data_IF_878111477217
#
_entry.id   IF_878111477217
#
_cell.length_a   1.000
_cell.length_b   1.000
_cell.length_c   1.000
_cell.angle_alpha   90.00
_cell.angle_beta   90.00
_cell.angle_gamma   90.00
#
_symmetry.space_group_name_H-M   'P 1'
#
loop_
_entity.id
_entity.type
_entity.pdbx_description
1 polymer ?
#
# COMPACT_ATOMS: atom_id res chain seq x y z
N UNK A 1 -9.16 13.07 14.19
CA UNK A 1 -10.59 12.60 14.17
C UNK A 1 -11.01 11.10 15.50
N UNK A 2 -10.02 10.03 14.53
CA UNK A 2 -10.37 8.84 15.45
C UNK A 2 -10.13 8.86 16.59
N UNK A 3 -9.20 9.23 17.00
CA UNK A 3 -8.17 9.35 18.38
C UNK A 3 -9.36 10.12 19.62
N UNK A 4 -9.85 11.60 19.00
CA UNK A 4 -10.62 12.35 19.97
C UNK A 4 -11.89 11.56 20.15
N UNK A 5 -12.52 10.28 19.14
CA UNK A 5 -13.74 9.57 19.52
C UNK A 5 -13.22 8.29 20.19
N UNK A 6 -12.21 7.95 20.74
CA UNK A 6 -11.28 6.89 20.78
C UNK A 6 -11.50 6.48 22.54
N UNK A 7 -11.20 5.72 23.09
CA UNK A 7 -10.98 5.43 24.87
C UNK A 7 -10.48 6.06 25.50
N UNK A 8 -9.71 6.68 25.06
CA UNK A 8 -8.88 7.89 25.84
C UNK A 8 -8.97 9.33 25.06
N UNK A 9 -10.10 9.52 24.82
CA UNK A 9 -10.40 10.62 23.51
C UNK A 9 -11.39 11.44 24.33
N UNK A 10 -12.10 12.30 23.89
CA UNK A 10 -12.93 13.25 24.24
C UNK A 10 -14.07 12.30 24.22
N UNK A 11 -14.37 11.70 23.46
CA UNK A 11 -15.52 11.17 23.78
C UNK A 11 -16.03 9.81 24.51
N UNK A 12 -14.61 9.61 24.54
CA UNK A 12 -14.40 8.14 25.16
C UNK A 12 -15.46 7.09 24.77
N UNK A 13 -15.54 7.01 23.98
CA UNK A 13 -16.13 5.77 23.43
C UNK A 13 -14.86 4.40 23.08
N UNK A 14 -15.47 3.71 24.18
CA UNK A 14 -14.64 2.02 24.46
C UNK A 14 -14.24 1.24 22.85
N UNK A 15 -13.54 1.59 22.28
CA UNK A 15 -13.50 0.56 21.29
C UNK A 15 -12.11 -0.37 21.12
N UNK A 16 -11.58 -1.42 21.31
CA UNK A 16 -10.47 -2.01 21.04
C UNK A 16 -10.68 -3.81 20.54
N UNK A 17 -11.68 -3.46 19.71
CA UNK A 17 -12.00 -4.80 18.70
C UNK A 17 -11.08 -4.74 17.20
N UNK A 18 -10.03 -5.35 17.64
CA UNK A 18 -9.12 -5.57 16.41
C UNK A 18 -9.63 -6.70 15.31
N UNK A 19 -10.25 -7.41 15.42
CA UNK A 19 -10.92 -8.31 15.24
C UNK A 19 -12.13 -7.45 13.79
N UNK A 20 -12.63 -6.61 14.01
CA UNK A 20 -14.01 -6.03 13.53
C UNK A 20 -13.54 -4.76 12.82
N UNK A 21 -12.15 -4.41 13.49
CA UNK A 21 -11.49 -3.45 12.71
C UNK A 21 -10.37 -3.72 11.18
N UNK A 22 -10.22 -4.82 11.76
CA UNK A 22 -9.17 -5.79 10.31
C UNK A 22 -10.34 -6.24 9.28
N UNK A 23 -11.23 -6.97 9.41
CA UNK A 23 -12.43 -7.21 8.58
C UNK A 23 -12.56 -5.89 7.17
N UNK A 24 -13.26 -4.81 8.45
CA UNK A 24 -13.66 -3.18 7.75
C UNK A 24 -12.41 -2.73 7.14
N UNK A 25 -10.95 -2.86 8.04
CA UNK A 25 -9.69 -2.26 6.81
C UNK A 25 -9.50 -3.42 5.71
N UNK A 26 -9.50 -4.51 5.82
CA UNK A 26 -9.34 -5.36 4.67
C UNK A 26 -10.09 -4.77 3.55
N UNK A 27 -11.37 -4.97 3.69
CA UNK A 27 -12.47 -4.81 2.45
C UNK A 27 -11.95 -3.14 1.92
N UNK A 28 -11.80 -2.21 3.01
CA UNK A 28 -11.13 -0.75 2.81
C UNK A 28 -10.25 -1.01 1.58
N UNK A 29 -9.05 -1.48 2.03
CA UNK A 29 -7.91 -1.87 1.40
C UNK A 29 -8.02 -2.52 0.05
N UNK A 30 -9.08 -3.59 0.26
CA UNK A 30 -9.41 -4.21 -1.17
C UNK A 30 -9.94 -3.21 -2.48
N UNK A 31 -11.01 -2.48 -2.33
CA UNK A 31 -11.35 -1.26 -2.97
C UNK A 31 -10.20 -0.59 -3.43
N UNK A 32 -8.87 0.02 -2.68
CA UNK A 32 -8.09 1.06 -2.71
C UNK A 32 -6.93 0.02 -3.64
N UNK A 33 -6.98 -1.21 -3.23
CA UNK A 33 -6.02 -1.84 -4.34
C UNK A 33 -6.71 -1.93 -5.49
N UNK A 34 -7.26 -2.35 -5.94
CA UNK A 34 -8.83 -2.57 -7.25
C UNK A 34 -8.40 -0.85 -8.08
N UNK A 35 -9.10 -0.05 -7.38
CA UNK A 35 -8.95 0.94 -8.12
C UNK A 35 -7.46 1.63 -8.46
N UNK A 36 -6.74 1.64 -7.07
CA UNK A 36 -4.79 1.77 -7.42
C UNK A 36 -4.23 1.42 -8.52
N UNK A 37 -5.16 -0.11 -9.29
CA UNK A 37 -5.01 -0.52 -10.17
C UNK A 37 -5.47 -0.07 -11.39
N UNK A 38 -7.04 0.12 -11.41
CA UNK A 38 -7.91 0.34 -12.19
C UNK A 38 -7.63 2.03 -12.86
N UNK A 39 -6.93 2.55 -12.24
CA UNK A 39 -6.29 3.92 -12.32
C UNK A 39 -5.40 4.17 -12.94
N UNK A 40 -4.35 3.05 -13.15
CA UNK A 40 -3.10 3.19 -13.90
C UNK A 40 -3.55 2.84 -15.09
N UNK A 41 -2.89 3.96 -15.95
CA UNK A 41 -2.97 4.22 -17.42
C UNK A 41 -1.51 2.98 -17.94
N UNK A 42 -2.10 2.22 -18.25
CA UNK A 42 -0.49 1.19 -18.98
C UNK A 42 0.39 1.94 -20.28
N UNK A 43 0.03 2.81 -20.96
CA UNK A 43 0.22 3.30 -21.83
C UNK A 43 1.62 4.24 -21.23
N UNK A 44 1.23 4.81 -19.80
CA UNK A 44 1.92 5.56 -19.45
C UNK A 44 3.00 5.31 -18.72
N UNK A 45 2.67 3.96 -17.84
CA UNK A 45 3.23 3.09 -16.88
C UNK A 45 4.14 2.51 -17.66
N UNK A 46 3.94 1.78 -18.56
CA UNK A 46 5.43 0.37 -19.29
C UNK A 46 6.51 1.02 -19.05
N UNK A 47 6.81 2.42 -19.92
CA UNK A 47 8.24 2.77 -19.69
C UNK A 47 9.13 2.53 -18.51
N UNK A 48 8.03 2.35 -17.23
CA UNK A 48 8.86 2.23 -15.95
C UNK A 48 8.11 1.51 -15.17
N UNK A 49 7.37 0.80 -15.87
CA UNK A 49 6.68 -0.52 -15.33
C UNK A 49 8.01 -1.48 -14.74
N UNK A 50 9.23 -2.06 -15.25
CA UNK A 50 10.48 -2.46 -15.04
C UNK A 50 10.81 -1.76 -13.97
N UNK A 51 11.17 -0.93 -14.10
CA UNK A 51 11.44 -0.33 -12.34
C UNK A 51 10.78 -0.34 -11.25
N UNK A 52 9.78 0.34 -11.56
CA UNK A 52 8.62 -0.11 -10.94
C UNK A 52 8.06 -1.31 -10.30
N UNK A 53 8.52 -2.23 -10.78
CA UNK A 53 8.17 -3.67 -10.33
C UNK A 53 9.54 -4.36 -9.54
N UNK A 54 10.97 -3.81 -9.69
CA UNK A 54 11.86 -4.00 -8.94
C UNK A 54 11.83 -3.47 -7.95
N UNK A 55 11.24 -2.28 -7.43
CA UNK A 55 11.58 -0.85 -6.76
C UNK A 55 10.36 -1.75 -5.86
N UNK A 56 9.04 -2.49 -6.19
CA UNK A 56 7.67 -2.77 -5.63
C UNK A 56 8.56 -4.30 -4.84
N UNK A 57 9.03 -4.53 -5.37
CA UNK A 57 9.56 -6.37 -4.70
C UNK A 57 10.82 -6.54 -4.25
N UNK A 58 12.02 -6.49 -5.13
CA UNK A 58 13.52 -6.68 -4.23
C UNK A 58 13.27 -4.77 -3.26
N UNK A 59 13.17 -3.92 -3.94
CA UNK A 59 13.06 -2.60 -2.94
C UNK A 59 12.30 -2.70 -1.57
N UNK A 60 11.02 -3.45 -1.87
CA UNK A 60 10.19 -3.81 -0.47
C UNK A 60 11.20 -4.71 0.68
N UNK A 61 11.36 -5.62 -0.24
CA UNK A 61 12.25 -6.48 0.76
C UNK A 61 13.57 -5.81 1.54
N UNK A 62 14.26 -5.35 0.65
CA UNK A 62 15.17 -4.61 1.04
C UNK A 62 15.15 -3.57 2.12
N UNK A 63 14.36 -3.04 1.75
CA UNK A 63 13.59 -1.62 2.94
C UNK A 63 12.76 -2.68 4.18
N UNK A 64 12.69 -3.45 3.77
CA UNK A 64 12.18 -4.56 5.08
C UNK A 64 13.29 -5.21 6.03
N UNK A 65 14.24 -5.62 5.10
CA UNK A 65 15.47 -6.44 5.77
C UNK A 65 16.17 -4.84 6.35
N UNK A 66 16.99 -3.85 6.05
CA UNK A 66 17.15 -3.15 6.23
C UNK A 66 16.26 -2.30 7.83
N UNK A 67 14.95 -2.00 7.77
CA UNK A 67 14.19 -1.60 9.02
C UNK A 67 14.58 -2.51 9.98
N UNK A 68 14.71 -4.11 9.76
CA UNK A 68 14.45 -4.95 10.49
C UNK A 68 15.72 -5.24 11.42
N UNK A 69 16.53 -5.47 10.81
CA UNK A 69 18.06 -5.00 11.24
C UNK A 69 18.18 -3.99 12.23
N UNK A 70 18.10 -2.86 11.73
CA UNK A 70 17.88 -1.98 12.90
C UNK A 70 17.36 -1.70 13.73
N UNK A 71 15.86 -2.45 13.83
CA UNK A 71 15.22 -2.82 14.90
C UNK A 71 15.52 -3.42 15.91
N UNK A 72 16.41 -4.45 15.01
CA UNK A 72 17.31 -5.84 15.88
C UNK A 72 18.16 -5.14 16.84
N UNK A 73 19.53 -4.34 16.13
CA UNK A 73 20.59 -4.35 16.33
C UNK A 73 20.63 -2.80 17.28
N UNK A 74 19.84 -1.88 16.95
CA UNK A 74 19.70 -0.49 17.43
C UNK A 74 18.87 -0.54 18.60
N UNK A 75 17.35 -0.91 18.56
CA UNK A 75 16.24 -0.84 19.26
C UNK A 75 16.38 -2.08 20.28
N UNK A 76 17.01 -3.28 19.99
CA UNK A 76 17.26 -4.48 21.01
C UNK A 76 15.79 -5.78 20.83
N UNK A 77 15.21 -5.10 19.56
CA UNK A 77 14.25 -6.24 18.96
C UNK A 77 14.32 -7.28 18.77
N UNK A 78 13.41 -8.53 19.14
CA UNK A 78 13.43 -9.87 18.44
C UNK A 78 13.95 -9.65 17.11
N UNK A 79 14.83 -10.95 16.17
CA UNK A 79 14.95 -10.75 14.86
C UNK A 79 14.16 -10.46 13.90
N UNK A 80 13.29 -11.50 14.32
CA UNK A 80 12.36 -11.65 13.49
C UNK A 80 11.00 -10.58 13.91
N UNK A 81 10.58 -10.49 15.25
CA UNK A 81 9.78 -8.81 15.12
C UNK A 81 10.34 -7.78 14.26
N UNK A 82 11.54 -7.58 14.66
CA UNK A 82 12.22 -6.43 13.97
C UNK A 82 12.19 -6.68 12.46
N UNK A 83 12.10 -7.84 11.40
CA UNK A 83 11.96 -8.27 10.05
C UNK A 83 9.96 -7.90 10.47
N UNK A 84 9.23 -7.99 10.98
CA UNK A 84 7.88 -8.17 10.48
C UNK A 84 7.39 -6.34 10.82
N UNK A 85 8.25 -5.59 11.52
CA UNK A 85 8.11 -3.89 11.88
C UNK A 85 8.42 -3.13 9.83
N UNK A 86 9.83 -4.40 9.77
CA UNK A 86 10.05 -3.78 7.62
C UNK A 86 8.76 -4.01 7.23
N UNK A 87 8.52 -5.16 7.11
CA UNK A 87 7.59 -6.17 5.98
C UNK A 87 6.49 -5.37 6.46
N UNK A 88 6.03 -4.84 7.42
CA UNK A 88 4.70 -4.18 7.82
C UNK A 88 4.90 -2.94 7.10
N UNK A 89 5.86 -2.33 7.50
CA UNK A 89 6.10 -0.60 6.73
C UNK A 89 6.52 -0.77 5.84
N UNK A 90 6.93 -1.77 4.75
CA UNK A 90 7.65 -2.12 3.48
C UNK A 90 6.79 -1.73 2.25
N UNK A 91 5.32 -1.38 3.04
CA UNK A 91 4.43 -1.32 1.57
C UNK A 91 4.61 0.57 1.68
N UNK A 92 4.45 1.35 0.65
CA UNK A 92 4.21 2.95 0.37
C UNK A 92 2.46 3.39 0.30
N UNK A 93 2.51 4.47 0.24
CA UNK A 93 1.17 5.09 0.25
C UNK A 93 0.97 6.04 -0.91
N UNK A 94 0.94 5.88 -2.31
CA UNK A 94 1.27 6.79 -3.44
C UNK A 94 -0.59 7.60 -3.06
N UNK A 95 -1.42 7.26 -2.72
CA UNK A 95 -2.53 8.18 -2.42
C UNK A 95 -2.37 9.17 -2.04
N UNK A 96 -1.65 9.04 -1.00
CA UNK A 96 -1.49 10.24 -0.19
C UNK A 96 -0.31 11.24 -1.01
N UNK A 97 0.29 10.83 -1.50
CA UNK A 97 1.19 11.39 -2.37
C UNK A 97 0.49 12.29 -3.38
N UNK A 98 -0.09 11.51 -4.20
CA UNK A 98 -0.62 12.02 -5.07
C UNK A 98 -1.75 13.34 -5.00
N UNK A 99 -2.20 13.12 -3.57
CA UNK A 99 -3.27 13.80 -3.19
C UNK A 99 -2.76 15.11 -3.09
N UNK A 100 -1.55 15.04 -1.91
CA UNK A 100 -0.41 16.37 -1.79
C UNK A 100 -0.01 16.64 -3.00
N UNK A 101 0.02 16.35 -3.64
CA UNK A 101 0.41 16.85 -5.56
C UNK A 101 -0.85 17.53 -5.63
N UNK A 102 -1.64 16.71 -6.50
CA UNK A 102 -3.00 17.28 -7.06
C UNK A 102 -3.39 18.49 -6.22
N UNK A 103 -3.36 18.50 -4.55
CA UNK A 103 -3.77 20.42 -3.59
C UNK A 103 -2.81 21.20 -4.46
N UNK A 104 -1.74 20.74 -4.45
CA UNK A 104 -0.81 21.93 -5.30
C UNK A 104 -0.61 21.72 -6.93
N UNK A 105 -1.53 21.47 -7.59
CA UNK A 105 -1.57 21.36 -9.19
C UNK A 105 -0.39 20.99 -9.77
N UNK A 106 0.85 20.27 -9.05
CA UNK A 106 2.18 19.50 -9.26
C UNK A 106 2.34 18.09 -10.31
N UNK A 107 2.74 18.23 -11.06
CA UNK A 107 3.04 16.96 -12.12
C UNK A 107 4.46 16.56 -12.19
N UNK A 108 4.93 15.33 -12.40
CA UNK A 108 6.89 15.30 -12.28
C UNK A 108 7.18 14.94 -13.19
N UNK A 109 8.48 14.95 -13.58
CA UNK A 109 9.15 14.74 -14.39
C UNK A 109 9.69 13.19 -14.48
N UNK A 110 10.05 13.11 -15.88
CA UNK A 110 10.66 11.67 -15.76
C UNK A 110 9.77 10.60 -15.72
N UNK A 111 8.07 10.68 -16.20
CA UNK A 111 7.17 9.63 -15.34
C UNK A 111 7.13 9.15 -14.15
N UNK A 112 8.13 10.34 -13.02
CA UNK A 112 7.86 9.84 -12.49
C UNK A 112 6.63 9.35 -11.07
N UNK A 113 5.72 10.40 -11.72
CA UNK A 113 4.35 10.07 -11.26
C UNK A 113 3.82 8.16 -11.37
N UNK A 114 3.65 8.28 -12.77
CA UNK A 114 3.71 6.45 -13.26
C UNK A 114 4.75 5.81 -12.30
N UNK A 115 5.78 6.17 -12.18
CA UNK A 115 7.14 5.11 -11.62
C UNK A 115 5.95 5.16 -10.17
N UNK A 116 6.34 5.83 -9.33
CA UNK A 116 5.09 6.17 -7.69
C UNK A 116 4.30 5.23 -7.50
N UNK A 117 2.91 5.75 -8.67
CA UNK A 117 1.72 5.29 -9.14
C UNK A 117 1.80 3.61 -8.85
N UNK A 118 2.74 2.87 -9.70
CA UNK A 118 2.51 1.16 -10.27
C UNK A 118 3.71 0.75 -9.34
N UNK A 119 4.92 1.52 -8.59
CA UNK A 119 5.36 1.17 -7.30
C UNK A 119 4.61 0.88 -6.34
N UNK A 120 3.93 1.78 -5.44
CA UNK A 120 3.22 1.73 -4.68
C UNK A 120 2.11 0.64 -4.85
N UNK A 121 1.56 0.70 -5.83
CA UNK A 121 0.28 -0.21 -6.00
C UNK A 121 0.48 -1.47 -5.67
N UNK A 122 1.80 -2.02 -6.32
CA UNK A 122 2.72 -3.35 -6.61
C UNK A 122 3.33 -3.42 -5.41
N UNK A 123 3.76 -2.68 -4.21
CA UNK A 123 4.33 -2.95 -3.37
C UNK A 123 3.80 -3.47 -1.98
N UNK A 124 2.43 -3.22 -1.71
CA UNK A 124 1.27 -3.70 -0.62
C UNK A 124 1.13 -5.18 -1.11
N UNK A 125 1.12 -5.59 -2.22
CA UNK A 125 1.06 -6.94 -2.30
C UNK A 125 2.32 -7.85 -1.76
N UNK A 126 3.53 -7.13 -1.83
CA UNK A 126 4.66 -8.00 -1.82
C UNK A 126 4.98 -7.87 -0.12
N UNK A 127 4.57 -6.51 0.94
CA UNK A 127 4.67 -6.74 1.99
C UNK A 127 3.65 -6.73 3.04
N UNK A 128 2.49 -7.49 2.19
CA UNK A 128 1.51 -8.11 3.13
C UNK A 128 1.97 -9.56 2.70
N UNK A 129 2.65 -10.26 1.82
CA UNK A 129 3.11 -11.33 1.63
C UNK A 129 4.66 -11.86 2.70
N UNK A 130 5.17 -10.50 2.47
CA UNK A 130 6.46 -10.57 3.69
C UNK A 130 5.82 -10.96 4.99
N UNK A 131 5.09 -9.89 5.25
CA UNK A 131 3.92 -10.39 7.02
C UNK A 131 4.07 -11.25 7.41
N UNK A 132 3.13 -12.17 6.01
CA UNK A 132 2.94 -13.40 6.13
C UNK A 132 3.72 -14.41 6.44
N UNK A 133 4.62 -14.64 5.66
CA UNK A 133 6.00 -15.20 5.95
C UNK A 133 6.54 -15.20 7.23
N UNK A 134 7.20 -13.81 7.78
CA UNK A 134 7.87 -13.54 8.40
C UNK A 134 6.75 -14.04 10.02
N UNK A 135 5.30 -13.40 10.24
CA UNK A 135 4.51 -14.58 10.98
C UNK A 135 4.70 -15.92 11.36
N UNK A 136 4.53 -16.48 9.97
CA UNK A 136 4.60 -17.86 9.29
C UNK A 136 5.78 -18.64 10.02
N UNK A 137 6.81 -17.85 10.01
CA UNK A 137 8.44 -18.08 10.36
C UNK A 137 8.35 -17.68 11.83
N UNK A 138 7.70 -17.12 12.86
CA UNK A 138 7.33 -16.81 14.74
C UNK A 138 6.26 -18.00 14.73
N UNK A 139 5.36 -18.66 14.22
CA UNK A 139 4.15 -19.37 14.66
C UNK A 139 5.04 -20.92 14.19
N UNK A 140 5.99 -21.32 13.55
CA UNK A 140 6.57 -23.03 13.38
C UNK A 140 7.77 -22.83 13.65
N UNK A 141 8.16 -24.50 13.80
CA UNK A 141 9.46 -24.65 13.79
C UNK A 141 9.83 -24.92 12.61
N UNK A 142 11.25 -24.77 13.29
CA UNK A 142 12.52 -24.42 12.14
C UNK A 142 12.49 -25.95 10.75
N UNK A 143 12.16 -27.16 11.22
CA UNK A 143 12.33 -28.44 10.30
C UNK A 143 11.52 -27.91 9.16
N UNK A 144 12.19 -28.13 7.61
CA UNK A 144 11.58 -28.10 6.17
C UNK A 144 10.89 -26.38 5.92
N UNK A 145 11.13 -25.32 6.94
CA UNK A 145 10.48 -24.26 6.80
C UNK A 145 10.78 -23.49 5.58
N UNK A 146 12.40 -23.78 4.90
CA UNK A 146 12.63 -23.27 3.52
C UNK A 146 11.98 -23.68 2.38
N UNK A 147 11.62 -24.68 2.54
CA UNK A 147 10.33 -25.03 0.93
C UNK A 147 9.34 -25.22 1.28
N UNK A 148 8.38 -24.95 2.31
CA UNK A 148 7.38 -24.41 2.75
C UNK A 148 7.32 -22.76 2.54
N UNK A 149 8.19 -21.95 3.04
CA UNK A 149 7.85 -20.87 2.48
C UNK A 149 8.24 -20.54 1.05
N UNK A 150 9.06 -21.35 0.23
CA UNK A 150 9.07 -21.53 -1.15
C UNK A 150 7.99 -21.47 -1.83
N UNK A 151 7.02 -22.37 -1.22
CA UNK A 151 5.59 -23.29 -1.27
C UNK A 151 4.51 -21.93 -1.76
N UNK A 152 5.02 -21.60 -0.55
CA UNK A 152 3.56 -20.10 0.02
C UNK A 152 3.99 -18.68 -0.62
N UNK A 153 5.50 -18.49 -0.75
CA UNK A 153 5.96 -17.29 -2.19
C UNK A 153 5.18 -17.84 -3.57
N UNK A 154 5.63 -18.97 -4.25
CA UNK A 154 5.05 -19.56 -5.48
C UNK A 154 3.51 -19.61 -5.29
N UNK A 155 2.75 -20.18 -4.39
CA UNK A 155 1.17 -19.97 -4.29
C UNK A 155 0.66 -18.39 -4.18
N UNK A 156 1.03 -18.08 -3.18
CA UNK A 156 0.75 -16.43 -2.99
C UNK A 156 0.68 -15.41 -4.55
N UNK A 157 1.83 -15.80 -5.42
CA UNK A 157 2.33 -15.15 -6.76
C UNK A 157 1.11 -15.60 -7.67
N UNK A 158 1.22 -16.80 -7.67
CA UNK A 158 0.66 -17.74 -8.79
C UNK A 158 -0.95 -17.48 -8.75
N UNK A 159 -1.19 -17.94 -7.55
CA UNK A 159 -2.86 -18.26 -7.45
C UNK A 159 -3.83 -16.34 -7.68
N UNK A 160 -2.90 -15.36 -6.92
CA UNK A 160 -3.30 -14.26 -6.57
C UNK A 160 -3.46 -13.63 -8.34
N UNK A 161 -1.75 -13.79 -8.90
CA UNK A 161 -1.99 -13.30 -10.58
C UNK A 161 -3.12 -14.38 -11.61
N UNK A 162 -2.97 -15.75 -11.37
CA UNK A 162 -3.92 -16.05 -12.34
C UNK A 162 -5.68 -16.11 -11.72
N UNK A 163 -5.87 -15.93 -10.99
CA UNK A 163 -7.52 -15.39 -10.41
C UNK A 163 -7.54 -14.07 -11.14
N UNK A 164 -6.82 -13.29 -10.39
CA UNK A 164 -6.83 -11.85 -10.97
C UNK A 164 -7.00 -11.86 -12.26
N UNK A 165 -6.14 -12.01 -13.21
CA UNK A 165 -6.36 -11.63 -14.79
C UNK A 165 -7.60 -12.86 -15.26
N UNK A 166 -7.44 -13.90 -14.66
CA UNK A 166 -9.25 -14.96 -15.26
C UNK A 166 -10.50 -14.01 -14.86
N UNK A 167 -10.48 -13.22 -13.43
CA UNK A 167 -11.62 -12.53 -13.08
C UNK A 167 -11.68 -10.80 -14.17
N UNK A 168 -10.51 -10.60 -14.34
CA UNK A 168 -10.62 -9.55 -15.12
C UNK A 168 -10.96 -9.95 -16.63
N UNK A 169 -10.62 -10.62 -16.98
CA UNK A 169 -10.99 -10.91 -18.46
C UNK A 169 -12.75 -11.37 -18.41
N UNK A 170 -12.91 -12.21 -17.45
CA UNK A 170 -14.09 -12.56 -17.40
C UNK A 170 -15.52 -11.31 -17.19
N UNK A 171 -15.20 -10.23 -16.18
CA UNK A 171 -15.53 -9.31 -15.98
C UNK A 171 -15.83 -8.24 -17.11
N UNK A 172 -14.41 -8.05 -17.31
CA UNK A 172 -14.39 -7.33 -18.33
C UNK A 172 -15.57 -7.43 -20.05
N UNK A 173 -15.33 -9.12 -20.05
CA UNK A 173 -16.07 -9.37 -21.06
C UNK A 173 -17.52 -9.48 -20.97
N UNK A 174 -18.00 -9.53 -19.24
CA UNK A 174 -19.38 -9.51 -19.39
C UNK A 174 -19.92 -7.98 -19.93
N UNK A 175 -19.10 -7.17 -18.66
CA UNK A 175 -19.27 -5.78 -19.17
C UNK A 175 -19.26 -5.46 -20.61
N UNK A 176 -18.40 -5.80 -21.70
CA UNK A 176 -18.00 -5.51 -22.92
C UNK A 176 -19.45 -5.89 -23.78
N UNK A 177 -20.67 -7.18 -23.29
CA UNK A 177 -21.40 -8.43 -24.04
C UNK A 177 -22.91 -8.10 -23.79
N UNK A 178 -22.83 -7.41 -22.19
CA UNK A 178 -24.41 -7.55 -21.59
C UNK A 178 -24.45 -6.71 -21.56
N UNK A 179 -25.76 -5.47 -21.76
CA UNK A 179 -26.11 -4.24 -21.03
C UNK A 179 -27.37 -4.78 -20.19
N UNK A 180 -26.84 -4.17 -19.16
CA UNK A 180 -27.35 -4.88 -17.67
C UNK A 180 -28.99 -3.78 -17.25
N UNK A 181 -29.45 -2.79 -18.30
CA UNK A 181 -30.52 -2.06 -18.55
C UNK A 181 -30.79 -1.41 -17.74
N UNK A 182 -30.43 -1.52 -16.22
CA UNK A 182 -30.53 -0.94 -15.13
C UNK A 182 -29.60 0.30 -14.79
N UNK A 183 -29.17 1.37 -14.44
CA UNK A 183 -28.26 2.60 -14.06
C UNK A 183 -27.86 1.84 -12.65
N UNK A 184 -26.49 1.64 -12.69
CA UNK A 184 -25.47 1.39 -11.64
C UNK A 184 -25.60 0.26 -11.18
N UNK A 185 -26.13 -0.93 -11.84
CA UNK A 185 -25.94 -1.82 -12.10
C UNK A 185 -24.55 -2.52 -11.93
N UNK A 186 -23.80 -2.10 -12.90
CA UNK A 186 -22.81 -2.11 -13.49
C UNK A 186 -21.28 -1.85 -12.14
N UNK A 187 -21.86 -0.66 -11.78
CA UNK A 187 -20.84 -0.44 -10.66
C UNK A 187 -21.12 -1.30 -9.55
N UNK A 188 -21.93 -1.77 -9.39
CA UNK A 188 -22.09 -3.23 -8.07
C UNK A 188 -21.51 -4.30 -8.38
N UNK A 189 -21.85 -4.71 -9.88
CA UNK A 189 -21.39 -5.92 -10.64
C UNK A 189 -19.36 -5.54 -10.29
N UNK A 190 -18.68 -4.49 -10.79
CA UNK A 190 -17.37 -4.56 -10.44
C UNK A 190 -17.23 -4.47 -9.09
N UNK A 191 -17.79 -4.00 -8.33
CA UNK A 191 -17.40 -3.44 -6.71
C UNK A 191 -18.12 -5.33 -6.30
N UNK A 192 -18.35 -6.27 -6.48
CA UNK A 192 -18.88 -7.81 -6.21
C UNK A 192 -17.48 -8.60 -7.06
N UNK A 193 -17.29 -8.20 -7.88
CA UNK A 193 -15.85 -9.15 -8.92
C UNK A 193 -14.77 -8.05 -7.96
N UNK A 194 -14.76 -7.25 -7.68
CA UNK A 194 -13.18 -6.69 -7.05
C UNK A 194 -13.42 -7.48 -5.56
N UNK A 195 -14.52 -7.83 -4.47
CA UNK A 195 -14.27 -8.59 -3.37
C UNK A 195 -13.77 -9.85 -3.80
N UNK A 196 -14.81 -10.61 -4.71
CA UNK A 196 -14.21 -12.04 -5.60
C UNK A 196 -13.05 -12.20 -6.03
N UNK A 197 -12.29 -11.37 -6.65
CA UNK A 197 -10.67 -10.94 -6.56
C UNK A 197 -9.80 -11.28 -5.74
N UNK A 198 -10.58 -10.48 -4.28
CA UNK A 198 -9.06 -10.68 -3.12
C UNK A 198 -10.02 -12.51 -2.31
N UNK A 199 -11.03 -12.71 -2.67
CA UNK A 199 -11.46 -14.15 -1.81
C UNK A 199 -11.07 -14.83 -2.08
N UNK A 200 -11.37 -15.62 -3.30
CA UNK A 200 -11.13 -16.44 -4.36
C UNK A 200 -9.78 -16.88 -4.27
N UNK A 201 -8.64 -16.35 -4.37
CA UNK A 201 -7.04 -16.40 -4.24
C UNK A 201 -6.51 -16.52 -2.73
N UNK A 202 -7.12 -16.47 -1.99
CA UNK A 202 -7.14 -16.19 -0.17
C UNK A 202 -7.79 -17.09 -0.08
N UNK A 203 -8.83 -17.62 -0.11
CA UNK A 203 -9.35 -19.22 0.21
C UNK A 203 -8.60 -20.76 -0.64
N UNK A 204 -7.20 -19.87 -1.33
CA UNK A 204 -6.31 -21.16 -1.28
C UNK A 204 -5.51 -21.25 -1.35
N UNK A 205 -4.58 -19.92 -0.22
CA UNK A 205 -3.56 -19.50 -0.26
C UNK A 205 -2.82 -18.56 -1.09
N UNK A 206 -3.59 -18.27 -1.94
CA UNK A 206 -3.19 -16.99 -2.91
C UNK A 206 -3.12 -15.74 -2.64
N UNK A 207 -2.49 -14.44 -3.10
CA UNK A 207 -2.33 -13.24 -2.29
C UNK A 207 -3.64 -12.33 -3.46
N UNK A 208 -4.68 -11.98 -2.41
CA UNK A 208 -5.91 -11.53 -2.72
C UNK A 208 -5.91 -9.93 -3.14
N UNK A 209 -4.56 -9.14 -2.36
CA UNK A 209 -4.29 -7.94 -2.83
C UNK A 209 -3.72 -7.69 -4.14
N UNK A 210 -2.87 -8.75 -3.99
CA UNK A 210 -1.96 -8.71 -6.00
C UNK A 210 -3.14 -9.05 -6.70
N UNK A 211 -4.35 -9.86 -6.60
CA UNK A 211 -5.11 -10.29 -7.77
C UNK A 211 -6.09 -8.93 -7.50
N UNK A 212 -6.76 -8.44 -6.68
CA UNK A 212 -7.12 -7.19 -6.78
C UNK A 212 -6.41 -5.98 -7.82
N UNK A 213 -5.58 -5.84 -7.25
CA UNK A 213 -4.65 -5.11 -8.21
C UNK A 213 -4.68 -5.54 -9.24
N UNK A 214 -4.23 -6.50 -9.79
CA UNK A 214 -4.16 -7.14 -11.48
C UNK A 214 -5.43 -6.78 -12.17
N UNK A 215 -6.37 -6.98 -11.30
CA UNK A 215 -7.95 -6.99 -11.58
C UNK A 215 -8.37 -5.61 -12.18
N UNK A 216 -7.87 -4.76 -11.37
CA UNK A 216 -7.96 -3.20 -11.46
C UNK A 216 -7.15 -3.11 -12.63
N UNK A 217 -5.56 -3.07 -12.81
CA UNK A 217 -5.00 -2.87 -14.17
C UNK A 217 -5.64 -3.07 -15.44
N UNK A 218 -6.13 -4.73 -15.40
CA UNK A 218 -6.43 -5.09 -16.48
C UNK A 218 -7.54 -4.30 -16.76
N UNK A 219 -9.06 -4.71 -16.40
CA UNK A 219 -9.97 -3.87 -16.11
C UNK A 219 -10.45 -2.24 -16.67
N UNK A 220 -9.28 -1.84 -16.06
CA UNK A 220 -8.83 -0.23 -16.48
C UNK A 220 -8.30 0.18 -17.34
N UNK A 221 -7.92 -0.43 -18.26
CA UNK A 221 -7.28 -0.47 -19.50
C UNK A 221 -8.44 -1.15 -20.68
N UNK A 222 -9.21 -1.63 -20.41
CA UNK A 222 -9.92 -2.24 -21.35
C UNK A 222 -10.92 -1.12 -21.57
N UNK A 223 -11.75 -1.20 -22.77
CA UNK A 223 -13.31 -0.12 -23.12
C UNK A 223 -14.32 -0.86 -22.66
N UNK A 224 -14.75 -0.88 -21.47
CA UNK A 224 -15.88 -0.92 -20.70
C UNK A 224 -17.32 0.22 -20.79
N UNK A 225 -18.10 -0.42 -20.73
CA UNK A 225 -19.20 0.32 -20.70
C UNK A 225 -19.31 1.11 -19.97
N UNK A 226 -20.07 2.52 -19.97
CA UNK A 226 -20.26 3.64 -18.57
C UNK A 226 -18.89 3.66 -17.70
N UNK A 227 -17.07 3.71 -18.48
CA UNK A 227 -16.27 3.47 -17.50
C UNK A 227 -16.06 4.64 -16.52
N UNK A 228 -16.63 6.22 -16.79
CA UNK A 228 -16.44 7.31 -17.08
C UNK A 228 -17.48 7.15 -15.41
N UNK A 229 -18.29 6.39 -15.16
CA UNK A 229 -19.35 6.39 -14.14
C UNK A 229 -18.26 5.47 -13.29
N UNK A 230 -17.74 4.39 -13.73
CA UNK A 230 -17.00 3.53 -13.07
C UNK A 230 -15.49 4.26 -12.01
N UNK A 231 -14.98 5.11 -12.61
CA UNK A 231 -14.15 6.02 -12.58
C UNK A 231 -14.81 6.71 -11.22
N UNK A 232 -15.67 7.80 -11.47
CA UNK A 232 -15.86 8.45 -10.44
C UNK A 232 -16.34 8.11 -9.13
N UNK A 233 -17.26 6.65 -9.32
CA UNK A 233 -18.03 5.89 -7.99
C UNK A 233 -16.47 5.18 -7.82
N UNK A 234 -15.45 4.64 -8.08
CA UNK A 234 -14.11 4.06 -6.99
C UNK A 234 -13.40 5.26 -6.33
N UNK A 235 -13.00 6.23 -7.31
CA UNK A 235 -12.58 7.24 -6.55
C UNK A 235 -13.10 7.74 -5.44
N UNK A 236 -14.30 8.33 -5.87
CA UNK A 236 -15.10 8.76 -4.27
C UNK A 236 -15.10 7.28 -3.41
N UNK A 237 -15.36 6.11 -3.17
CA UNK A 237 -15.29 5.14 -2.53
C UNK A 237 -13.78 4.93 -2.07
N UNK A 238 -12.67 4.90 -2.88
CA UNK A 238 -11.46 4.99 -2.45
C UNK A 238 -11.27 5.86 -0.73
N UNK A 239 -11.31 7.48 -1.39
CA UNK A 239 -11.45 8.20 -0.57
C UNK A 239 -12.02 7.98 0.38
N UNK A 240 -13.15 7.66 0.27
CA UNK A 240 -14.15 7.25 1.61
C UNK A 240 -13.32 6.38 2.53
N UNK A 241 -12.83 5.19 1.93
CA UNK A 241 -11.98 4.01 2.69
C UNK A 241 -10.81 4.44 3.20
N UNK A 242 -10.25 5.34 2.41
CA UNK A 242 -8.48 5.69 3.16
C UNK A 242 -9.28 6.52 4.50
N UNK A 243 -9.65 7.58 4.51
CA UNK A 243 -10.85 8.44 5.82
C UNK A 243 -10.83 6.95 6.24
N UNK A 244 -12.00 6.13 6.10
CA UNK A 244 -12.25 4.94 7.05
C UNK A 244 -11.05 4.26 7.93
N UNK A 245 -9.98 4.22 7.11
CA UNK A 245 -8.81 3.21 7.75
C UNK A 245 -8.35 3.92 8.87
N UNK A 246 -8.08 5.56 8.34
CA UNK A 246 -7.45 6.57 9.09
C UNK A 246 -8.39 6.73 10.72
N UNK A 247 -9.69 6.81 10.22
CA UNK A 247 -10.72 6.79 11.70
C UNK A 247 -10.17 5.76 12.42
N UNK A 248 -10.90 4.54 12.09
CA UNK A 248 -10.62 3.20 12.37
C UNK A 248 -8.93 3.12 13.41
N UNK A 249 -8.29 3.47 13.06
CA UNK A 249 -6.41 3.91 13.38
C UNK A 249 -6.74 4.43 14.23
N UNK A 250 -7.16 5.72 14.25
CA UNK A 250 -7.34 6.67 15.72
C UNK A 250 -8.42 6.35 16.74
N UNK A 251 -9.09 5.51 16.20
CA UNK A 251 -10.23 4.83 17.20
C UNK A 251 -9.40 3.28 17.90
N UNK A 252 -8.64 2.64 17.77
CA UNK A 252 -7.65 1.77 18.14
C UNK A 252 -6.49 2.29 19.23
N UNK A 253 -6.05 3.70 19.03
CA UNK A 253 -5.00 3.95 19.15
C UNK A 253 -5.34 4.64 20.91
N UNK A 254 -4.33 4.19 21.47
CA UNK A 254 -4.30 4.77 22.85
C UNK A 254 -3.28 5.97 22.82
N UNK A 255 -3.31 7.55 23.04
CA UNK A 255 -2.40 7.93 23.61
C UNK A 255 -1.62 7.89 24.48
N UNK A 256 -1.60 7.35 25.96
CA UNK A 256 -0.74 6.92 26.32
C UNK A 256 0.56 5.87 25.99
N UNK A 257 -0.08 4.76 25.48
CA UNK A 257 0.52 3.68 24.83
C UNK A 257 1.71 4.17 23.59
N UNK A 258 0.63 5.27 22.43
CA UNK A 258 2.39 6.03 21.55
C UNK A 258 2.65 6.42 22.40
N UNK A 259 2.63 7.58 23.66
CA UNK A 259 4.10 8.34 24.13
C UNK A 259 4.78 6.90 24.47
N UNK A 260 4.55 6.14 24.94
CA UNK A 260 5.03 4.50 25.80
C UNK A 260 6.76 4.51 24.10
N UNK A 261 5.96 4.43 23.43
CA UNK A 261 6.56 3.71 21.71
C UNK A 261 7.30 5.03 20.88
N UNK A 262 7.28 6.22 21.44
CA UNK A 262 7.21 7.31 20.33
C UNK A 262 8.83 7.75 20.19
N UNK A 263 9.59 7.06 21.10
CA UNK A 263 11.31 7.04 21.17
C UNK A 263 11.24 6.15 19.93
N UNK A 264 11.07 4.51 20.01
CA UNK A 264 11.19 3.92 18.92
C UNK A 264 10.58 4.02 18.11
N UNK A 265 9.45 4.16 18.14
CA UNK A 265 8.66 4.72 16.21
C UNK A 265 9.22 5.52 15.63
N UNK A 266 9.93 6.95 16.32
CA UNK A 266 10.33 7.96 15.77
C UNK A 266 11.68 7.67 15.23
N UNK A 267 12.41 6.84 15.73
CA UNK A 267 13.72 6.41 15.33
C UNK A 267 13.92 5.45 14.35
N UNK A 268 12.51 4.59 14.20
CA UNK A 268 12.23 3.95 12.67
C UNK A 268 11.84 4.60 11.89
N UNK A 269 10.60 5.99 12.17
CA UNK A 269 10.40 6.36 11.23
C UNK A 269 12.05 7.70 10.45
N UNK A 270 12.66 7.87 11.09
CA UNK A 270 14.22 8.47 10.80
C UNK A 270 14.92 7.67 9.78
N UNK A 271 15.00 6.82 10.90
CA UNK A 271 16.04 5.53 9.76
C UNK A 271 15.11 4.74 8.23
N UNK A 272 13.98 5.05 8.18
CA UNK A 272 13.49 4.69 7.35
C UNK A 272 13.58 5.38 6.15
N UNK A 273 13.25 6.58 6.85
CA UNK A 273 13.27 7.58 5.97
C UNK A 273 14.50 8.21 4.81
N UNK A 274 15.41 8.46 6.07
CA UNK A 274 16.81 8.55 5.29
C UNK A 274 17.80 7.53 5.31
N UNK A 275 17.54 6.67 5.56
CA UNK A 275 18.73 5.49 5.67
C UNK A 275 17.95 4.76 4.72
N UNK A 276 16.70 3.64 5.22
CA UNK A 276 16.73 2.50 4.63
C UNK A 276 15.95 2.37 3.02
N UNK A 277 15.25 3.49 3.24
CA UNK A 277 14.43 3.80 1.67
C UNK A 277 15.62 4.72 0.56
N UNK A 278 16.38 5.69 1.00
CA UNK A 278 17.18 5.97 0.20
C UNK A 278 17.71 4.62 -0.38
N UNK A 279 18.46 4.08 0.50
CA UNK A 279 19.77 2.74 -0.11
C UNK A 279 19.16 1.77 -0.89
N UNK A 280 17.87 1.48 -0.72
CA UNK A 280 16.92 0.38 -1.36
C UNK A 280 16.79 1.26 -3.00
N UNK A 281 16.20 2.43 -2.83
CA UNK A 281 16.11 2.66 -4.29
C UNK A 281 17.06 3.12 -4.97
N UNK A 282 18.05 3.86 -4.11
CA UNK A 282 19.44 3.79 -5.14
C UNK A 282 20.10 2.56 -5.54
N UNK A 283 19.98 2.15 -4.76
CA UNK A 283 20.61 0.08 -5.33
C UNK A 283 19.76 0.05 -6.58
N UNK A 284 18.59 -0.06 -6.65
CA UNK A 284 17.79 -0.20 -7.11
C UNK A 284 18.03 0.46 -8.91
N UNK A 285 17.37 2.22 -8.59
CA UNK A 285 17.99 2.90 -9.78
C UNK A 285 18.93 3.24 -10.45
N UNK A 286 19.70 3.37 -9.66
CA UNK A 286 21.41 3.18 -10.30
C UNK A 286 21.98 2.68 -11.77
N UNK A 287 21.83 1.52 -11.41
CA UNK A 287 21.90 0.50 -12.64
C UNK A 287 20.81 0.38 -13.84
N UNK A 288 19.54 1.24 -13.16
CA UNK A 288 18.53 0.90 -14.34
C UNK A 288 18.80 2.80 -14.92
N UNK A 289 19.83 3.31 -14.87
CA UNK A 289 20.52 4.81 -15.06
C UNK A 289 18.73 5.95 -14.84
N UNK A 290 18.44 6.11 -13.86
CA UNK A 290 17.49 6.74 -13.55
C UNK A 290 18.59 7.74 -12.89
N UNK A 291 17.89 9.13 -12.91
CA UNK A 291 18.52 10.69 -12.77
C UNK A 291 18.02 10.63 -11.58
N UNK A 292 19.44 10.93 -10.97
CA UNK A 292 19.67 11.27 -9.51
C UNK A 292 18.66 12.34 -8.87
N UNK A 293 18.14 13.03 -9.42
CA UNK A 293 16.80 13.84 -8.41
C UNK A 293 15.82 12.18 -8.41
N UNK A 294 15.55 12.33 -9.34
CA UNK A 294 14.61 10.97 -9.63
C UNK A 294 14.62 9.68 -8.74
N UNK A 295 15.72 9.50 -8.58
CA UNK A 295 15.95 8.99 -7.62
C UNK A 295 15.91 9.22 -5.72
N UNK A 296 16.15 10.28 -5.75
CA UNK A 296 15.72 11.55 -4.15
C UNK A 296 14.28 11.25 -4.02
N UNK A 297 13.90 11.91 -5.07
CA UNK A 297 12.50 12.29 -4.87
C UNK A 297 11.18 11.25 -4.64
N UNK A 298 11.78 10.04 -5.61
CA UNK A 298 11.80 7.97 -4.79
C UNK A 298 11.69 7.99 -3.82
N UNK A 299 12.69 8.54 -3.56
CA UNK A 299 12.73 7.74 -2.02
C UNK A 299 12.43 8.75 -1.06
N UNK A 300 12.08 10.16 -1.31
CA UNK A 300 11.45 10.89 -0.46
C UNK A 300 9.76 10.44 -0.22
N UNK A 301 9.70 10.38 -1.68
CA UNK A 301 7.90 9.84 -1.64
C UNK A 301 7.51 8.83 -0.91
N UNK A 302 8.51 7.80 -0.85
CA UNK A 302 7.87 7.17 -0.08
C UNK A 302 7.47 6.49 1.38
N UNK A 303 6.55 7.29 1.28
CA UNK A 303 4.73 7.84 2.40
C UNK A 303 4.77 6.36 2.88
N UNK A 304 4.43 6.32 4.20
CA UNK A 304 3.67 5.00 4.89
C UNK A 304 1.93 5.83 5.05
N UNK A 305 1.19 4.47 5.10
CA UNK A 305 -0.02 4.90 4.82
C UNK A 305 -1.10 3.66 4.94
N UNK A 306 -2.24 3.62 4.66
CA UNK A 306 -3.63 2.60 4.72
C UNK A 306 -2.83 1.43 4.86
N UNK A 307 -2.01 0.62 4.05
CA UNK A 307 -1.76 -0.80 4.02
C UNK A 307 -0.85 -0.96 5.33
N UNK A 308 -0.03 -0.51 5.86
CA UNK A 308 0.73 -0.51 7.01
C UNK A 308 0.42 -0.72 8.34
N UNK A 309 -0.73 -0.06 8.30
CA UNK A 309 -1.94 0.27 9.24
C UNK A 309 -2.80 -1.55 9.49
N UNK A 310 -3.07 -1.69 8.07
CA UNK A 310 -4.08 -2.97 8.01
C UNK A 310 -3.31 -4.13 8.43
N UNK A 311 -1.82 -3.87 7.86
CA UNK A 311 -1.34 -5.30 7.73
C UNK A 311 -0.40 -5.40 9.43
N UNK A 312 -0.44 -3.95 10.38
CA UNK A 312 -0.30 -4.16 11.46
C UNK A 312 -1.32 -4.72 12.39
N UNK A 313 -2.64 -4.52 12.43
CA UNK A 313 -3.71 -4.95 13.15
C UNK A 313 -3.71 -6.25 12.64
N UNK A 314 -3.66 -6.90 11.39
CA UNK A 314 -3.41 -8.24 10.99
C UNK A 314 -2.35 -9.29 11.85
N UNK A 315 -1.24 -8.44 12.24
CA UNK A 315 -0.33 -8.77 12.62
C UNK A 315 0.06 -8.73 14.26
N UNK A 316 -0.56 -7.82 15.06
CA UNK A 316 -1.31 -8.05 16.16
C UNK A 316 -2.41 -8.97 16.62
N UNK A 317 -2.93 -9.59 15.34
CA UNK A 317 -3.82 -10.69 15.98
C UNK A 317 -3.37 -12.08 15.53
N UNK A 318 -1.93 -11.97 14.69
CA UNK A 318 -1.76 -13.35 14.45
C UNK A 318 -1.64 -14.82 15.00
N UNK A 319 -1.46 -14.31 16.47
CA UNK A 319 -1.23 -14.70 17.90
C UNK A 319 0.61 -15.30 18.12
N UNK A 320 0.70 -14.15 17.10
CA UNK A 320 2.95 -14.53 16.99
C UNK A 320 3.08 -13.77 18.42
N UNK A 321 3.50 -14.27 19.24
CA UNK A 321 4.04 -13.33 20.57
C UNK A 321 5.27 -12.40 19.64
N UNK A 322 4.57 -11.33 20.52
CA UNK A 322 5.24 -9.67 20.03
C UNK A 322 5.74 -9.30 21.46
N UNK A 323 7.05 -8.73 21.59
CA UNK A 323 7.42 -8.09 23.27
C UNK A 323 6.96 -6.64 22.96
N UNK A 324 6.86 -5.99 21.56
CA UNK A 324 6.74 -4.92 21.87
C UNK A 324 4.96 -4.27 20.90
N UNK A 325 4.85 -3.59 21.54
CA UNK A 325 3.48 -2.92 20.63
C UNK A 325 3.77 -2.20 19.33
N UNK A 326 3.53 -3.36 18.41
CA UNK A 326 3.96 -3.24 16.69
C UNK A 326 2.90 -2.38 16.29
N UNK A 327 1.56 -2.46 17.05
CA UNK A 327 0.18 -1.67 16.08
C UNK A 327 0.65 0.32 16.19
N UNK A 328 1.11 0.04 17.77
CA UNK A 328 1.67 1.88 18.15
C UNK A 328 2.48 2.26 17.75
N UNK A 329 3.80 1.56 17.64
CA UNK A 329 5.05 1.78 16.88
C UNK A 329 4.73 2.12 14.98
N UNK A 330 4.11 1.24 14.92
CA UNK A 330 3.58 1.85 13.19
C UNK A 330 2.68 2.62 13.17
N UNK A 331 1.67 3.03 14.10
CA UNK A 331 0.79 4.15 14.05
C UNK A 331 1.79 5.52 13.95
N UNK A 332 2.37 5.39 14.85
CA UNK A 332 3.60 6.12 14.93
C UNK A 332 4.43 7.08 13.53
N UNK A 333 5.12 5.65 13.27
CA UNK A 333 5.78 6.08 11.74
C UNK A 333 5.03 6.46 10.97
N UNK A 334 3.86 5.85 10.44
CA UNK A 334 2.54 6.60 9.28
C UNK A 334 2.74 7.66 10.06
N UNK A 335 2.33 7.78 11.38
CA UNK A 335 1.58 9.85 11.63
C UNK A 335 3.01 10.97 11.55
N UNK A 336 4.44 10.03 11.74
CA UNK A 336 5.74 11.32 11.46
C UNK A 336 5.61 11.16 9.80
N UNK A 337 5.38 9.80 8.50
CA UNK A 337 5.71 9.91 7.48
C UNK A 337 4.74 10.88 7.05
N UNK A 338 3.40 11.25 7.23
CA UNK A 338 2.37 11.53 6.82
C UNK A 338 2.55 13.06 7.09
N UNK A 339 2.65 13.32 8.29
CA UNK A 339 2.85 15.13 8.64
C UNK A 339 4.38 15.65 8.30
N UNK A 340 5.72 14.93 8.32
CA UNK A 340 6.72 15.21 8.07
C UNK A 340 6.76 15.04 6.77
N UNK A 341 7.06 13.99 5.99
CA UNK A 341 7.69 13.91 4.59
C UNK A 341 6.31 13.88 3.32
N UNK A 342 4.97 14.33 3.78
CA UNK A 342 3.87 14.35 2.71
C UNK A 342 3.91 16.15 2.99
N UNK A 343 4.10 16.72 4.14
CA UNK A 343 3.90 18.34 4.37
C UNK A 343 5.09 19.05 3.41
N UNK A 344 6.68 18.16 3.18
CA UNK A 344 7.68 18.73 2.62
C UNK A 344 7.64 18.07 1.22
N UNK A 345 7.33 16.85 0.67
CA UNK A 345 7.00 16.90 -0.63
C UNK A 345 7.33 17.56 -1.48
N UNK A 346 5.72 18.71 -1.84
CA UNK A 346 6.30 19.85 -3.08
C UNK A 346 7.38 20.49 -2.62
N UNK A 347 7.35 21.22 -1.33
CA UNK A 347 9.60 21.61 -1.46
C UNK A 347 10.02 20.60 -2.02
N UNK A 348 10.44 19.34 -1.96
CA UNK A 348 11.86 18.55 -1.87
C UNK A 348 11.28 18.44 -3.65
N UNK A 349 10.34 18.32 -4.19
CA UNK A 349 10.07 18.32 -5.74
C UNK A 349 10.05 19.56 -6.77
N UNK A 350 9.70 20.53 -5.75
CA UNK A 350 10.87 21.93 -6.09
C UNK A 350 12.01 21.91 -6.22
N UNK A 351 12.75 22.02 -4.99
CA UNK A 351 13.98 22.17 -5.07
C UNK A 351 15.01 21.16 -5.77
N UNK A 352 14.60 19.67 -6.20
CA UNK A 352 14.88 18.68 -6.74
C UNK A 352 14.95 19.18 -8.52
N UNK A 353 14.16 20.25 -8.89
CA UNK A 353 13.78 20.46 -10.37
C UNK A 353 12.80 19.67 -11.05
N UNK A 354 11.90 18.60 -10.07
CA UNK A 354 11.52 17.62 -10.69
C UNK A 354 10.13 18.16 -11.08
N UNK A 355 9.12 19.03 -10.75
CA UNK A 355 7.92 19.88 -11.86
C UNK A 355 8.03 19.89 -12.74
N UNK A 356 6.88 19.38 -13.74
CA UNK A 356 7.13 19.32 -14.61
C UNK A 356 5.78 20.60 -14.93
N UNK A 357 6.27 21.83 -15.66
CA UNK A 357 5.24 22.86 -15.86
C UNK A 357 4.75 22.98 -17.03
N UNK A 358 5.36 21.94 -18.25
CA UNK A 358 4.51 21.58 -19.49
C UNK A 358 3.14 20.79 -19.44
N UNK A 359 2.86 19.98 -18.12
CA UNK A 359 2.02 19.51 -17.97
C UNK A 359 0.50 20.18 -17.16
N UNK A 360 1.06 21.13 -16.66
CA UNK A 360 -0.01 21.68 -15.61
C UNK A 360 -1.52 22.36 -16.06
N UNK A 361 -1.43 22.31 -17.66
CA UNK A 361 -2.77 22.36 -18.53
C UNK A 361 -3.79 21.29 -18.68
N UNK A 362 -2.95 20.06 -18.67
CA UNK A 362 -3.41 18.76 -19.44
C UNK A 362 -4.11 17.50 -18.16
N UNK A 363 -3.92 17.92 -16.63
CA UNK A 363 -4.56 16.89 -15.89
C UNK A 363 -6.03 17.41 -15.55
N UNK A 364 -6.38 18.38 -15.91
CA UNK A 364 -7.56 19.38 -15.76
C UNK A 364 -8.97 19.07 -17.21
N UNK A 365 -8.52 18.80 -18.17
CA UNK A 365 -9.28 18.72 -19.08
C UNK A 365 -9.67 17.83 -20.31
N UNK A 366 -9.31 16.62 -19.72
CA UNK A 366 -10.08 15.42 -20.33
C UNK A 366 -10.36 14.37 -19.84
N UNK A 367 -11.59 13.87 -19.75
CA UNK A 367 -12.31 12.52 -19.52
C UNK A 367 -12.30 12.05 -20.73
N UNK A 368 -11.17 11.86 -21.42
CA UNK A 368 -11.90 10.65 -22.78
C UNK A 368 -11.40 9.60 -22.45
#
# INVERSE_FOLDING_TARGET
>A
LGMLFGSEGILHIPFDNFAFAENMCTIALIFIMFYGGFGTRWKAAKPVAGKALLLSSVGTVLTAVLTGLFCHFALGFGLLEGLLVGAVLGSTDAASVFSVLRSKKLSLKNNTDSLLEVESGSNDPFAYMLTIIILTMMQGNAEGMAFDILGMVFAQVLFGAVIGIVLALLTGFMLERIDFGVSGFDTAFVLAAALLSYALPSAIGGNGYLSAYLMGIILGNRNVSHKKILVNFFDGLTSLMQMFIFFMLGLLSFPSKILAVCVPGLLIAVFLTFVARPLAVTLILTPLRAKPQQQLLTAWAGLRGAASIVFAIMATRSGAVLSHDLFHIVFCVVLVSILFQGSLLPFCAKKLHMIDESRDCLLYTSPS
#
